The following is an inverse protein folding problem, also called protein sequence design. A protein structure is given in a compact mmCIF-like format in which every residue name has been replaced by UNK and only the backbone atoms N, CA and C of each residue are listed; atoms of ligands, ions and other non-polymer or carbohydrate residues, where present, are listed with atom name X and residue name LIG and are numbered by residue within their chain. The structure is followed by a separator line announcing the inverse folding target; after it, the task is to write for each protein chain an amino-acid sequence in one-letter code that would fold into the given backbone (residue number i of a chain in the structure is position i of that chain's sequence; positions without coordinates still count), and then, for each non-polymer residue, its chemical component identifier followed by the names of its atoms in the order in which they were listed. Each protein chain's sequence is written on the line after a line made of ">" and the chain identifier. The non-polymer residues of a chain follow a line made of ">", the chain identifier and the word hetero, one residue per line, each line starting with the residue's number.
data_IF_360420469264
#
_entry.id   IF_360420469264
#
_cell.length_a   1.000
_cell.length_b   1.000
_cell.length_c   1.000
_cell.angle_alpha   90.00
_cell.angle_beta   90.00
_cell.angle_gamma   90.00
#
_symmetry.space_group_name_H-M   'P 1'
#
loop_
_entity.id
_entity.type
_entity.pdbx_description
1 polymer ?
#
# COMPACT_ATOMS: atom_id res chain seq x y z
N UNK A 1 23.83 16.78 12.31
CA UNK A 1 24.29 16.24 10.73
C UNK A 1 22.95 16.09 9.60
N UNK A 2 23.10 16.67 8.92
CA UNK A 2 21.97 17.75 7.96
C UNK A 2 22.00 16.09 7.18
N UNK A 3 21.01 15.33 6.83
CA UNK A 3 20.81 14.61 6.02
C UNK A 3 20.47 15.37 4.73
N UNK A 4 21.64 15.32 4.10
CA UNK A 4 21.49 15.95 2.84
C UNK A 4 20.06 14.82 1.56
N UNK A 5 19.23 15.37 1.62
CA UNK A 5 18.48 14.84 0.58
C UNK A 5 18.71 14.41 -0.56
N UNK A 6 19.39 13.42 -1.15
CA UNK A 6 19.58 13.57 -2.21
C UNK A 6 18.96 13.22 -3.86
N UNK A 7 18.74 14.88 -3.65
CA UNK A 7 17.71 14.92 -5.07
C UNK A 7 17.88 13.78 -6.01
N UNK A 8 16.87 13.42 -6.42
CA UNK A 8 16.81 12.57 -7.26
C UNK A 8 16.86 13.37 -8.93
N UNK A 9 17.56 12.91 -9.78
CA UNK A 9 17.95 13.70 -10.78
C UNK A 9 16.25 13.51 -11.37
N UNK A 10 15.98 14.43 -12.39
CA UNK A 10 14.57 14.81 -12.82
C UNK A 10 14.62 14.15 -13.55
N UNK A 11 15.69 13.60 -14.57
CA UNK A 11 15.73 12.63 -15.64
C UNK A 11 15.38 11.52 -14.97
N UNK A 12 16.33 10.57 -14.34
CA UNK A 12 15.88 9.07 -13.41
C UNK A 12 14.38 8.96 -13.33
N UNK A 13 14.06 10.53 -12.38
CA UNK A 13 12.29 10.25 -12.49
C UNK A 13 11.69 10.23 -13.31
N UNK A 14 11.99 10.74 -14.69
CA UNK A 14 10.93 11.12 -16.01
C UNK A 14 10.99 9.62 -16.46
N UNK A 15 12.40 9.13 -16.78
CA UNK A 15 12.91 7.77 -17.74
C UNK A 15 11.72 6.83 -16.49
N UNK A 16 12.07 6.26 -15.00
CA UNK A 16 11.19 5.57 -14.55
C UNK A 16 9.61 5.53 -14.83
N UNK A 17 9.00 6.95 -14.46
CA UNK A 17 7.36 6.97 -15.03
C UNK A 17 7.37 6.56 -16.10
N UNK A 18 8.07 6.83 -17.12
CA UNK A 18 7.93 6.68 -18.69
C UNK A 18 7.67 4.58 -18.64
N UNK A 19 8.47 3.73 -17.91
CA UNK A 19 8.66 2.99 -17.64
C UNK A 19 7.37 1.88 -17.25
N UNK A 20 6.87 2.55 -16.16
CA UNK A 20 6.20 2.61 -15.37
C UNK A 20 4.70 2.41 -16.12
N UNK A 21 4.26 4.00 -16.77
CA UNK A 21 3.46 4.18 -17.71
C UNK A 21 3.30 3.23 -19.05
N UNK A 22 4.52 3.00 -19.59
CA UNK A 22 4.17 1.64 -20.28
C UNK A 22 3.62 0.04 -20.35
N UNK A 23 4.50 0.46 -18.84
CA UNK A 23 4.00 -1.11 -17.94
C UNK A 23 2.14 -1.23 -18.26
N UNK A 24 1.44 0.04 -17.09
CA UNK A 24 0.16 -0.28 -17.24
C UNK A 24 -0.17 0.22 -18.63
N UNK A 25 0.26 0.64 -19.67
CA UNK A 25 -0.71 0.61 -20.90
C UNK A 25 -0.64 -0.90 -21.41
N UNK A 26 0.04 -1.31 -21.33
CA UNK A 26 0.30 -2.98 -21.71
C UNK A 26 -0.53 -4.13 -20.75
N UNK A 27 -0.58 -3.24 -19.41
CA UNK A 27 -1.64 -4.29 -18.23
C UNK A 27 -2.75 -4.00 -18.72
N UNK A 28 -3.46 -2.74 -19.60
CA UNK A 28 -4.68 -2.75 -19.58
C UNK A 28 -5.26 -3.23 -21.34
N UNK A 29 -4.06 -3.66 -22.06
CA UNK A 29 -4.35 -4.53 -23.28
C UNK A 29 -4.04 -5.57 -23.38
N UNK A 30 -3.12 -6.30 -22.66
CA UNK A 30 -2.70 -7.92 -22.83
C UNK A 30 -2.67 -8.77 -21.62
N UNK A 31 -3.41 -8.25 -20.20
CA UNK A 31 -3.23 -8.47 -19.09
C UNK A 31 -1.47 -8.98 -18.67
N UNK A 32 -1.33 -9.45 -17.50
CA UNK A 32 0.46 -9.30 -16.74
C UNK A 32 1.09 -10.28 -17.03
N UNK A 33 0.68 -11.91 -17.55
CA UNK A 33 0.86 -13.25 -17.85
C UNK A 33 2.14 -13.22 -18.66
N UNK A 34 1.49 -11.79 -20.33
CA UNK A 34 2.30 -11.99 -21.17
C UNK A 34 3.36 -10.62 -21.77
N UNK A 35 3.70 -10.38 -20.82
CA UNK A 35 3.94 -8.53 -20.59
C UNK A 35 5.88 -8.84 -20.61
N UNK A 36 6.02 -8.96 -21.32
CA UNK A 36 7.96 -8.68 -21.55
C UNK A 36 8.40 -7.70 -21.34
N UNK A 37 9.96 -7.97 -20.53
CA UNK A 37 10.63 -6.55 -20.34
C UNK A 37 11.07 -5.90 -21.83
N UNK A 38 10.82 -6.78 -23.22
CA UNK A 38 11.13 -6.23 -23.79
C UNK A 38 9.95 -5.44 -24.51
N UNK A 39 8.49 -5.73 -24.67
CA UNK A 39 7.40 -4.81 -24.91
C UNK A 39 7.52 -4.01 -23.58
N UNK A 40 8.16 -3.74 -22.68
CA UNK A 40 7.69 -2.16 -21.83
C UNK A 40 8.83 -1.24 -22.35
N UNK A 41 10.38 -2.41 -22.68
CA UNK A 41 11.29 -1.33 -23.20
C UNK A 41 10.99 -0.56 -24.40
N UNK A 42 10.12 -1.58 -25.24
CA UNK A 42 9.80 -1.01 -26.97
C UNK A 42 8.82 0.30 -26.53
N UNK A 43 7.46 -0.45 -25.98
CA UNK A 43 6.71 0.68 -25.30
C UNK A 43 7.15 1.88 -24.89
N UNK A 44 8.06 2.49 -24.02
CA UNK A 44 8.62 3.22 -23.08
C UNK A 44 9.70 3.96 -23.99
N UNK A 45 10.57 3.47 -25.22
CA UNK A 45 11.02 4.19 -26.10
C UNK A 45 12.36 3.95 -25.21
N UNK A 46 12.90 3.04 -24.75
CA UNK A 46 14.04 3.07 -24.24
C UNK A 46 14.94 1.72 -24.22
N UNK A 47 16.19 1.52 -24.36
CA UNK A 47 16.57 0.30 -24.21
C UNK A 47 17.11 -0.76 -23.26
N UNK A 48 16.78 -1.92 -22.89
CA UNK A 48 17.08 -2.47 -21.91
C UNK A 48 18.05 -2.38 -20.56
N UNK A 49 19.30 -1.88 -21.17
CA UNK A 49 20.56 -1.42 -19.98
C UNK A 49 19.87 -0.13 -18.98
N UNK A 50 18.98 0.83 -19.73
CA UNK A 50 17.90 1.94 -19.47
C UNK A 50 16.94 1.59 -18.62
N UNK A 51 16.13 0.06 -18.73
CA UNK A 51 15.09 -0.59 -17.90
C UNK A 51 15.76 -0.98 -16.64
N UNK A 52 17.47 -2.27 -16.55
CA UNK A 52 17.75 -2.37 -15.74
C UNK A 52 18.75 -1.23 -14.32
N UNK A 53 19.07 -0.78 -15.20
CA UNK A 53 19.40 1.08 -14.49
C UNK A 53 18.18 1.23 -13.51
N UNK A 54 17.21 1.27 -13.40
CA UNK A 54 15.90 1.46 -12.86
C UNK A 54 14.88 0.72 -11.90
N UNK A 55 15.26 -0.61 -12.60
CA UNK A 55 14.34 -1.84 -12.10
C UNK A 55 15.47 -3.32 -12.45
N UNK A 56 15.48 -4.17 -11.19
CA UNK A 56 16.51 -5.11 -11.27
C UNK A 56 15.45 -6.04 -12.36
N UNK A 57 14.13 -6.12 -12.18
CA UNK A 57 13.28 -7.13 -12.95
C UNK A 57 12.10 -6.49 -12.61
N UNK A 58 11.22 -7.46 -13.69
CA UNK A 58 9.48 -7.41 -13.90
C UNK A 58 9.07 -7.19 -12.46
N UNK A 59 9.29 -7.87 -11.44
CA UNK A 59 8.40 -7.66 -10.04
C UNK A 59 8.84 -6.29 -9.22
N UNK A 60 10.42 -6.05 -9.12
CA UNK A 60 10.47 -4.48 -8.82
C UNK A 60 10.04 -3.44 -9.63
N UNK A 61 9.91 -3.14 -10.69
CA UNK A 61 8.67 -2.21 -11.54
C UNK A 61 7.36 -2.41 -10.92
N UNK A 62 6.83 -3.67 -10.78
CA UNK A 62 5.12 -3.88 -10.48
C UNK A 62 5.44 -3.56 -8.93
N UNK A 63 6.11 -3.70 -8.23
CA UNK A 63 6.31 -3.42 -6.54
C UNK A 63 6.25 -2.30 -6.55
N UNK A 64 7.05 -1.69 -7.43
CA UNK A 64 6.96 0.20 -7.46
C UNK A 64 5.64 0.66 -8.04
N UNK A 65 5.21 0.29 -9.00
CA UNK A 65 4.01 1.23 -9.54
C UNK A 65 2.89 0.70 -8.39
N UNK A 66 2.81 -0.26 -7.56
CA UNK A 66 1.64 -0.78 -6.67
C UNK A 66 1.86 0.02 -5.44
N UNK A 67 2.32 -0.21 -5.13
CA UNK A 67 3.12 1.11 -3.35
C UNK A 67 2.99 2.68 -4.39
N UNK A 68 3.65 3.01 -5.46
CA UNK A 68 3.13 4.30 -5.59
C UNK A 68 1.09 4.84 -5.98
N UNK A 69 0.90 3.46 -6.07
CA UNK A 69 -0.64 4.09 -6.90
C UNK A 69 -1.63 3.68 -5.75
N UNK A 70 -1.22 2.80 -4.79
CA UNK A 70 -1.57 2.91 -3.12
C UNK A 70 -1.54 3.96 -2.11
N UNK A 71 -0.02 4.14 -2.36
CA UNK A 71 0.03 5.88 -1.70
C UNK A 71 -0.89 6.84 -2.44
N UNK A 72 -0.54 6.66 -3.87
CA UNK A 72 -1.78 7.95 -4.51
C UNK A 72 -2.78 7.85 -3.85
N UNK A 73 -3.78 6.46 -3.49
CA UNK A 73 -5.11 6.25 -3.36
C UNK A 73 -5.09 6.92 -1.65
N UNK A 74 -3.89 6.43 -0.89
CA UNK A 74 -4.29 7.06 0.24
C UNK A 74 -3.80 8.39 0.62
N UNK A 75 -3.25 8.99 -0.15
CA UNK A 75 -3.00 10.92 -0.64
C UNK A 75 -4.35 11.60 -0.93
N UNK A 76 -5.40 10.72 -1.33
CA UNK A 76 -7.00 11.39 -1.90
C UNK A 76 -7.57 11.06 -0.83
N UNK A 77 -7.62 9.86 0.19
CA UNK A 77 -8.39 9.73 0.92
C UNK A 77 -8.17 10.50 2.50
N UNK A 78 -6.95 10.16 2.98
CA UNK A 78 -6.34 10.78 4.43
C UNK A 78 -6.17 12.23 4.32
N UNK A 79 -6.62 13.01 5.57
CA UNK A 79 -6.70 14.18 5.69
C UNK A 79 -5.16 14.48 5.21
N UNK A 80 -5.05 15.98 4.93
CA UNK A 80 -3.46 16.49 5.64
C UNK A 80 -2.98 16.23 6.18
N UNK A 81 -1.57 15.60 6.50
CA UNK A 81 -0.96 15.53 8.12
C UNK A 81 -1.27 14.86 8.73
N UNK A 82 -2.37 13.54 8.12
CA UNK A 82 -2.68 12.32 9.13
C UNK A 82 -1.49 11.98 10.02
N UNK A 83 -2.24 11.69 11.03
CA UNK A 83 -1.20 11.46 12.52
C UNK A 83 -2.53 9.93 12.86
N UNK A 84 -1.69 9.54 14.13
CA UNK A 84 -1.94 8.40 14.91
C UNK A 84 -3.37 9.27 15.90
N UNK A 85 -4.41 8.69 15.48
CA UNK A 85 -5.59 8.94 15.84
C UNK A 85 -6.84 7.91 15.11
N UNK A 86 -8.12 7.77 15.97
CA UNK A 86 -9.25 7.12 15.16
C UNK A 86 -9.48 7.60 13.59
N UNK A 87 -9.53 8.43 13.89
CA UNK A 87 -9.74 10.01 12.21
C UNK A 87 -8.89 9.14 11.37
N UNK A 88 -7.64 9.20 11.35
CA UNK A 88 -6.56 8.68 10.36
C UNK A 88 -7.02 7.13 10.17
N UNK A 89 -7.03 6.58 11.22
CA UNK A 89 -6.99 5.29 11.37
C UNK A 89 -8.29 4.78 10.58
N UNK A 90 -9.55 5.01 11.09
CA UNK A 90 -10.65 5.02 10.01
C UNK A 90 -10.40 5.50 8.60
N UNK A 91 -10.10 6.12 8.08
CA UNK A 91 -9.65 6.97 6.97
C UNK A 91 -8.63 5.84 6.09
N UNK A 92 -7.89 5.18 7.10
CA UNK A 92 -6.87 4.31 6.81
C UNK A 92 -7.27 3.60 5.85
N UNK A 93 -8.33 2.40 6.84
CA UNK A 93 -9.04 1.58 6.97
C UNK A 93 -9.74 1.43 5.75
N UNK A 94 -10.40 2.50 5.48
CA UNK A 94 -11.62 2.86 4.28
C UNK A 94 -10.74 2.65 2.77
N UNK A 95 -9.67 3.33 3.25
CA UNK A 95 -9.28 3.70 1.84
C UNK A 95 -8.50 2.12 1.24
N UNK A 96 -8.13 1.37 2.15
CA UNK A 96 -7.59 0.11 1.60
C UNK A 96 -8.76 -0.86 1.20
N UNK A 97 -9.67 -0.95 1.68
CA UNK A 97 -10.94 -1.54 1.34
C UNK A 97 -11.15 -1.30 -0.36
N UNK A 98 -11.50 0.23 -0.20
CA UNK A 98 -11.77 0.89 -1.46
C UNK A 98 -10.41 0.63 -2.63
N UNK A 99 -9.69 0.58 -2.66
CA UNK A 99 -8.69 0.58 -2.97
C UNK A 99 -8.27 -1.20 -3.48
N UNK A 100 -8.36 -1.91 -2.73
CA UNK A 100 -8.34 -3.59 -2.53
C UNK A 100 -9.36 -3.54 -3.57
N UNK A 101 -10.77 -3.29 -3.33
CA UNK A 101 -12.13 -3.97 -4.39
C UNK A 101 -12.03 -3.34 -5.32
N UNK A 102 -11.30 -1.93 -5.64
CA UNK A 102 -11.22 -1.83 -7.12
C UNK A 102 -10.12 -2.77 -7.79
N UNK A 103 -9.24 -2.61 -7.06
CA UNK A 103 -7.87 -3.76 -7.43
C UNK A 103 -8.65 -5.10 -7.75
N UNK A 104 -9.09 -5.63 -7.28
CA UNK A 104 -9.65 -7.29 -7.53
C UNK A 104 -10.91 -7.19 -8.28
N UNK A 105 -11.51 -6.20 -8.77
CA UNK A 105 -12.46 -5.66 -9.56
C UNK A 105 -12.22 -5.68 -11.92
N UNK A 106 -11.07 -5.05 -11.27
CA UNK A 106 -9.90 -4.23 -12.31
C UNK A 106 -9.18 -5.84 -13.34
N UNK A 107 -8.35 -6.58 -12.25
CA UNK A 107 -7.72 -7.47 -12.09
C UNK A 107 -8.62 -8.80 -12.20
N UNK A 108 -8.79 -9.21 -13.18
CA UNK A 108 -9.14 -10.49 -13.39
C UNK A 108 -8.31 -11.84 -12.76
N UNK A 109 -8.66 -12.69 -12.10
CA UNK A 109 -7.53 -13.93 -11.64
C UNK A 109 -6.96 -14.46 -12.55
N UNK A 110 -6.00 -14.00 -12.76
CA UNK A 110 -4.98 -14.81 -13.95
C UNK A 110 -3.98 -15.11 -13.16
N UNK A 111 -3.16 -14.72 -12.71
CA UNK A 111 -1.81 -14.71 -11.99
C UNK A 111 -1.16 -15.03 -10.46
N UNK A 112 -1.54 -16.01 -9.77
CA UNK A 112 -1.39 -16.26 -8.94
C UNK A 112 -0.02 -15.17 -8.14
N UNK A 113 0.84 -15.56 -9.05
CA UNK A 113 1.95 -14.69 -8.78
C UNK A 113 1.70 -13.13 -8.49
N UNK A 114 1.75 -12.73 -9.65
CA UNK A 114 0.80 -11.30 -9.65
C UNK A 114 0.10 -11.05 -8.25
N UNK A 115 -0.84 -11.23 -7.75
CA UNK A 115 -1.42 -10.81 -6.70
C UNK A 115 -0.61 -11.17 -5.70
N UNK A 116 -0.08 -12.19 -5.37
CA UNK A 116 0.99 -12.32 -4.50
C UNK A 116 1.94 -10.97 -3.82
N UNK A 117 2.39 -10.79 -5.32
CA UNK A 117 3.30 -9.85 -5.14
C UNK A 117 2.47 -8.11 -4.89
N UNK A 118 1.66 -8.48 -5.67
CA UNK A 118 0.78 -6.82 -4.93
C UNK A 118 0.24 -6.74 -3.72
N UNK A 119 0.05 -7.87 -3.35
CA UNK A 119 -0.90 -8.10 -1.84
C UNK A 119 0.00 -7.73 -0.85
N UNK A 120 1.55 -8.47 -0.99
CA UNK A 120 2.80 -8.60 0.08
C UNK A 120 3.64 -6.79 -0.56
N UNK A 121 3.42 -5.97 -1.41
CA UNK A 121 3.80 -4.12 -1.17
C UNK A 121 2.80 -3.54 -0.57
N UNK A 122 1.20 -3.61 -0.84
CA UNK A 122 0.17 -2.91 -0.20
C UNK A 122 0.88 -2.97 1.33
N UNK A 123 0.47 -4.66 1.92
CA UNK A 123 1.09 -4.64 3.00
C UNK A 123 2.00 -4.45 3.88
N UNK A 124 3.11 -4.35 3.19
CA UNK A 124 4.02 -3.54 3.94
C UNK A 124 4.14 -2.14 3.69
N UNK A 125 3.28 -1.46 2.56
CA UNK A 125 3.03 -0.10 3.00
C UNK A 125 2.08 0.56 4.05
N UNK A 126 1.22 -0.30 4.50
CA UNK A 126 0.27 -0.46 5.39
C UNK A 126 0.80 -0.23 6.86
N UNK A 127 1.72 -1.19 6.90
CA UNK A 127 2.43 -1.44 8.25
C UNK A 127 3.43 -0.16 8.20
N UNK A 128 4.31 0.10 7.32
CA UNK A 128 4.92 1.57 7.35
C UNK A 128 4.27 2.69 7.78
N UNK A 129 3.02 2.80 6.87
CA UNK A 129 2.19 4.14 7.39
C UNK A 129 2.05 3.86 8.55
N UNK A 130 1.02 2.98 9.46
CA UNK A 130 0.90 2.36 10.62
C UNK A 130 2.22 3.03 12.11
N UNK A 131 3.41 2.14 11.33
CA UNK A 131 4.25 2.67 12.31
C UNK A 131 5.08 3.90 12.13
N UNK A 132 4.62 4.63 11.12
CA UNK A 132 5.36 6.26 11.01
C UNK A 132 4.66 6.75 11.68
N UNK A 133 3.22 6.54 12.17
CA UNK A 133 2.37 7.36 12.50
C UNK A 133 2.51 7.11 14.40
N UNK A 134 2.45 5.97 14.44
CA UNK A 134 2.84 4.94 16.10
C UNK A 134 4.53 6.12 16.70
N UNK A 135 5.15 6.21 15.45
CA UNK A 135 6.58 6.38 16.06
C UNK A 135 6.65 8.72 16.90
N UNK A 136 5.45 8.44 15.78
CA UNK A 136 5.55 10.18 15.13
C UNK A 136 4.20 10.75 17.25
N UNK A 137 3.72 9.63 17.15
CA UNK A 137 2.62 10.13 18.07
C UNK A 137 3.67 10.14 19.38
N UNK A 138 4.25 9.65 19.77
CA UNK A 138 5.31 9.33 21.56
C UNK A 138 4.48 8.24 21.82
N UNK A 139 3.82 7.61 21.97
CA UNK A 139 2.75 7.03 22.44
C UNK A 139 3.23 6.62 24.00
N UNK A 140 2.61 7.74 24.69
CA UNK A 140 2.86 7.23 26.25
C UNK A 140 1.86 6.10 26.73
N UNK A 141 2.34 5.67 27.45
CA UNK A 141 1.40 4.74 28.75
C UNK A 141 1.53 3.19 27.62
N UNK A 142 2.37 2.59 26.90
CA UNK A 142 2.32 1.68 26.66
C UNK A 142 3.19 0.72 27.44
N UNK A 143 2.31 -0.78 27.59
CA UNK A 143 2.91 -1.63 28.34
C UNK A 143 4.82 -1.96 28.08
N UNK A 144 5.06 -2.29 28.88
CA UNK A 144 6.34 -2.49 29.39
C UNK A 144 6.91 -3.87 28.18
N UNK A 145 7.80 -4.03 27.50
CA UNK A 145 8.04 -4.86 26.67
C UNK A 145 6.81 -5.15 24.86
N UNK A 146 6.03 -4.37 25.16
CA UNK A 146 5.53 -4.23 23.89
C UNK A 146 5.88 -3.37 22.42
N UNK A 147 6.34 -3.69 21.67
CA UNK A 147 7.53 -3.54 20.18
C UNK A 147 5.81 -2.30 19.44
N UNK A 148 6.85 -1.37 19.27
CA UNK A 148 5.54 -0.35 18.30
C UNK A 148 5.63 -1.21 16.79
N UNK A 149 6.95 -2.11 16.53
CA UNK A 149 6.89 -2.75 14.95
C UNK A 149 6.04 -3.59 15.41
N UNK A 150 5.62 -4.21 16.06
CA UNK A 150 4.71 -5.36 16.37
C UNK A 150 3.22 -4.77 16.56
N UNK A 151 2.77 -3.94 16.90
CA UNK A 151 1.76 -3.27 16.97
C UNK A 151 1.44 -3.00 15.40
N UNK A 152 2.18 -1.94 14.90
CA UNK A 152 1.88 -1.87 13.34
C UNK A 152 1.57 -3.31 12.40
N UNK A 153 2.73 -4.03 12.51
CA UNK A 153 2.38 -5.23 12.12
C UNK A 153 0.50 -6.03 12.08
N UNK A 154 0.30 -5.46 13.46
CA UNK A 154 -0.56 -6.54 14.06
C UNK A 154 -2.08 -6.20 13.02
N UNK A 155 -1.37 -4.28 13.64
CA UNK A 155 -3.19 -4.27 12.64
C UNK A 155 -2.88 -3.63 11.73
N UNK A 156 -1.37 -3.91 10.47
CA UNK A 156 -1.95 -4.26 9.09
C UNK A 156 -2.29 -5.36 8.98
N UNK A 157 -2.05 -6.19 9.48
CA UNK A 157 -2.58 -7.27 9.03
C UNK A 157 -4.59 -7.88 9.51
N UNK A 158 -4.44 -6.88 10.55
CA UNK A 158 -5.86 -6.80 10.88
C UNK A 158 -6.87 -6.06 10.15
N UNK A 159 -6.84 -4.95 9.11
CA UNK A 159 -6.87 -4.32 8.05
C UNK A 159 -6.95 -5.10 6.71
N UNK A 160 -5.37 -5.62 6.10
CA UNK A 160 -5.16 -5.92 4.99
C UNK A 160 -6.25 -7.32 4.82
N UNK A 161 -6.25 -8.36 5.71
CA UNK A 161 -6.62 -9.83 5.48
C UNK A 161 -8.06 -9.51 5.24
N UNK A 162 -8.75 -8.95 5.64
CA UNK A 162 -10.35 -8.57 5.82
C UNK A 162 -10.72 -7.96 4.39
N UNK A 163 -9.60 -6.80 4.82
CA UNK A 163 -9.97 -6.11 2.87
C UNK A 163 -9.52 -6.71 1.80
N UNK A 164 -8.59 -7.76 1.59
CA UNK A 164 -8.29 -8.63 0.88
C UNK A 164 -9.80 -9.68 0.71
N UNK A 165 -9.93 -10.20 1.27
CA UNK A 165 -11.01 -11.16 1.23
C UNK A 165 -12.21 -10.40 0.80
N UNK A 166 -12.86 -9.26 1.68
CA UNK A 166 -14.04 -9.08 1.45
C UNK A 166 -13.44 -8.21 -0.59
N UNK A 167 -12.50 -8.08 -1.24
CA UNK A 167 -12.34 -7.47 -2.52
C UNK A 167 -12.22 -8.66 -3.47
N UNK A 168 -12.47 -9.87 -2.53
CA UNK A 168 -12.73 -11.32 -3.68
C UNK A 168 -13.77 -11.79 -4.09
N UNK A 169 -14.49 -11.46 -2.21
CA UNK A 169 -16.12 -11.54 -2.44
C UNK A 169 -17.26 -10.88 -3.24
N UNK A 170 -18.77 -11.24 -2.61
CA UNK A 170 -19.28 -10.10 -3.68
C UNK A 170 -19.70 -8.76 -2.72
N UNK A 171 -18.36 -8.61 -2.40
CA UNK A 171 -18.67 -6.95 -1.91
C UNK A 171 -19.80 -6.47 -0.77
N UNK A 172 -20.25 -7.82 -0.29
CA UNK A 172 -21.43 -7.64 0.88
C UNK A 172 -20.86 -7.95 2.30
N UNK A 173 -20.73 -7.26 3.35
CA UNK A 173 -21.56 -5.71 3.52
C UNK A 173 -20.68 -5.04 2.72
N UNK A 174 -20.98 -3.80 2.74
CA UNK A 174 -20.66 -2.32 2.51
C UNK A 174 -19.09 -1.77 2.94
N UNK A 175 -18.15 -1.60 1.95
CA UNK A 175 -16.69 -1.21 2.62
C UNK A 175 -17.36 0.01 4.14
N UNK A 176 -18.11 0.44 4.29
CA UNK A 176 -18.44 1.13 5.02
C UNK A 176 -18.69 0.28 6.74
N UNK A 177 -19.31 -0.45 6.20
CA UNK A 177 -19.87 -1.40 7.19
C UNK A 177 -18.46 -2.59 7.84
N UNK A 178 -17.55 -2.84 6.51
CA UNK A 178 -16.27 -3.72 7.05
C UNK A 178 -15.56 -2.53 7.87
N UNK A 179 -15.13 -1.17 7.07
CA UNK A 179 -14.29 -0.47 8.29
C UNK A 179 -15.13 -0.08 9.53
N UNK A 180 -16.47 0.09 9.92
CA UNK A 180 -16.47 -0.33 10.96
C UNK A 180 -16.53 -1.82 12.03
N UNK A 181 -16.62 -2.60 11.33
CA UNK A 181 -16.18 -4.04 12.19
C UNK A 181 -15.25 -4.23 12.34
N UNK A 182 -14.05 -3.95 11.61
CA UNK A 182 -12.47 -3.57 11.68
C UNK A 182 -12.27 -2.55 12.19
N UNK A 183 -12.45 -1.66 12.54
CA UNK A 183 -12.26 -0.41 13.24
C UNK A 183 -12.72 -0.85 14.58
N UNK A 184 -13.96 -1.67 15.02
CA UNK A 184 -14.27 -2.10 16.54
C UNK A 184 -13.05 -3.19 16.87
N UNK A 185 -13.29 -4.22 16.13
CA UNK A 185 -12.01 -4.74 16.80
C UNK A 185 -10.43 -4.66 17.21
N UNK A 186 -10.37 -3.02 15.85
CA UNK A 186 -9.15 -2.94 16.49
C UNK A 186 -8.84 -1.97 17.72
N UNK A 187 -9.41 -1.07 17.89
CA UNK A 187 -9.89 -0.18 19.07
C UNK A 187 -10.27 -0.95 20.34
N UNK A 188 -11.30 -2.25 20.69
CA UNK A 188 -11.43 -2.83 21.46
C UNK A 188 -10.02 -3.36 21.97
N UNK A 189 -9.01 -4.15 20.70
CA UNK A 189 -7.63 -4.56 21.12
C UNK A 189 -7.13 -3.60 21.79
N UNK A 190 -6.69 -2.65 20.91
CA UNK A 190 -6.06 -1.32 21.72
C UNK A 190 -5.86 -1.02 22.67
N UNK A 191 -7.67 -0.62 23.53
CA UNK A 191 -7.82 0.04 24.84
C UNK A 191 -7.51 -1.25 26.01
N UNK A 192 -7.10 -2.04 25.64
CA UNK A 192 -6.71 -3.45 26.88
C UNK A 192 -5.10 -3.35 26.98
N UNK A 193 -4.30 -2.53 25.57
CA UNK A 193 -3.28 -2.43 25.22
C UNK A 193 -2.11 -1.11 26.39
N UNK A 194 -3.65 -0.25 26.44
CA UNK A 194 -3.18 1.24 26.77
C UNK A 194 -4.66 1.95 26.92
N UNK A 195 -4.82 2.67 27.86
CA UNK A 195 -6.65 3.34 27.38
C UNK A 195 -6.57 4.28 26.92
N UNK A 196 -5.27 4.87 26.45
CA UNK A 196 -5.05 6.37 25.56
C UNK A 196 -4.08 6.05 24.77
N UNK A 197 -3.82 4.59 24.06
CA UNK A 197 -3.05 4.36 23.03
C UNK A 197 -3.51 5.39 21.30
N UNK A 198 -4.92 5.23 21.72
CA UNK A 198 -5.62 5.22 20.25
C UNK A 198 -6.31 6.79 20.67
N UNK A 199 -6.19 8.18 20.54
CA UNK A 199 -6.54 9.34 20.83
C UNK A 199 -7.87 9.22 19.92
N UNK A 200 -9.26 10.19 20.01
CA UNK A 200 -10.31 10.54 19.77
C UNK A 200 -9.88 11.30 18.14
#
# INVERSE_FOLDING_TARGET
>A
MTLVEKRVDPRVKRTRQLIQRAFLELFAEKRTASISIQDITDRATVNRATFYAHFPDKNALLDSIVREQFQQALAQHLPPASVWNVHSLRALVRATFGFLGEFHHECQPGNQQFDLLMEQAIQQELALVLLTWLKQARVAGMRPGVRLELVASVISWAIFGPSVQWGRDARTPSADEMTNQVMLVITEGLTHLAPDFLPV
#
